data_IF_214297405146
#
_entry.id   IF_214297405146
#
_cell.length_a   1.000
_cell.length_b   1.000
_cell.length_c   1.000
_cell.angle_alpha   90.00
_cell.angle_beta   90.00
_cell.angle_gamma   90.00
#
_symmetry.space_group_name_H-M   'P 1'
#
loop_
_entity.id
_entity.type
_entity.pdbx_description
1 polymer ?
#
# COMPACT_ATOMS: atom_id res chain seq x y z
N UNK A 1 -13.38 31.30 -30.88
CA UNK A 1 -11.51 30.57 -30.54
C UNK A 1 -11.93 29.31 -30.18
N UNK A 2 -12.22 28.33 -30.77
CA UNK A 2 -12.40 26.55 -30.47
C UNK A 2 -11.06 26.63 -29.65
N UNK A 3 -11.01 25.89 -28.68
CA UNK A 3 -10.38 25.52 -28.14
C UNK A 3 -9.83 24.03 -28.75
N UNK A 4 -8.66 23.84 -29.26
CA UNK A 4 -8.26 23.00 -29.81
C UNK A 4 -8.37 21.76 -28.86
N UNK A 5 -8.97 20.32 -29.51
CA UNK A 5 -8.86 18.71 -28.84
C UNK A 5 -7.54 18.48 -28.62
N UNK A 6 -6.61 19.55 -27.86
CA UNK A 6 -5.35 18.54 -27.71
C UNK A 6 -6.03 17.58 -26.53
N UNK A 7 -5.48 16.46 -27.24
CA UNK A 7 -5.19 15.30 -26.53
C UNK A 7 -4.40 15.31 -25.29
N UNK A 8 -5.95 15.58 -24.00
CA UNK A 8 -4.75 15.56 -22.96
C UNK A 8 -3.87 14.26 -22.65
N UNK A 9 -2.64 14.07 -22.52
CA UNK A 9 -2.07 12.80 -21.87
C UNK A 9 -1.83 12.88 -20.72
N UNK A 10 -3.37 11.44 -20.44
CA UNK A 10 -3.40 11.17 -19.74
C UNK A 10 -2.34 10.27 -18.39
N UNK A 11 -2.32 10.22 -17.01
CA UNK A 11 -1.21 10.43 -16.37
C UNK A 11 -1.12 8.53 -16.33
N UNK A 12 0.40 7.82 -16.48
CA UNK A 12 0.86 6.67 -16.82
C UNK A 12 1.01 6.41 -15.10
N UNK A 13 1.64 7.27 -14.10
CA UNK A 13 1.62 6.68 -12.74
C UNK A 13 0.91 7.40 -11.80
N UNK A 14 0.50 6.44 -10.93
CA UNK A 14 -0.87 7.35 -9.90
C UNK A 14 -0.04 7.09 -8.77
N UNK A 15 -0.25 7.80 -7.75
CA UNK A 15 -0.67 7.99 -6.22
C UNK A 15 -1.89 7.45 -5.80
N UNK A 16 -2.16 6.72 -5.10
CA UNK A 16 -4.02 6.84 -4.97
C UNK A 16 -4.30 6.49 -3.25
N UNK A 17 -4.13 7.26 -2.83
CA UNK A 17 -4.49 6.66 -1.05
C UNK A 17 -5.91 6.00 -0.68
N UNK A 18 -5.51 4.62 -0.62
CA UNK A 18 -6.61 3.80 -0.72
C UNK A 18 -7.33 3.92 0.86
N UNK A 19 -7.02 4.61 1.93
CA UNK A 19 -7.53 4.34 3.33
C UNK A 19 -6.61 5.68 3.87
N UNK A 20 -7.26 6.84 4.57
CA UNK A 20 -6.96 7.67 5.55
C UNK A 20 -6.81 6.98 7.37
N UNK A 21 -7.19 5.90 7.58
CA UNK A 21 -7.29 4.85 8.39
C UNK A 21 -5.51 4.97 8.63
N UNK A 22 -5.35 4.51 10.05
CA UNK A 22 -3.66 4.26 10.60
C UNK A 22 -4.08 3.47 12.09
N UNK A 23 -3.45 2.46 12.36
CA UNK A 23 -2.67 1.99 13.41
C UNK A 23 -2.04 2.27 14.41
N UNK A 24 -1.05 3.08 13.50
CA UNK A 24 -0.41 4.12 14.54
C UNK A 24 -0.44 5.56 14.60
N UNK A 25 0.43 6.20 15.55
CA UNK A 25 0.30 7.83 15.41
C UNK A 25 2.07 7.89 15.84
N UNK A 26 2.61 7.79 14.54
CA UNK A 26 4.03 8.32 14.58
C UNK A 26 4.38 9.70 15.42
N UNK A 27 5.51 9.72 15.45
CA UNK A 27 5.39 11.02 16.16
C UNK A 27 5.85 12.57 14.64
N UNK A 28 6.74 11.87 14.08
CA UNK A 28 6.90 12.37 12.68
C UNK A 28 5.89 12.64 11.76
N UNK A 29 4.83 11.77 11.81
CA UNK A 29 3.44 12.01 10.50
C UNK A 29 2.25 12.51 11.10
N UNK A 30 2.15 13.54 10.09
CA UNK A 30 0.85 14.31 10.47
C UNK A 30 -0.51 13.97 11.00
N UNK A 31 -0.72 12.34 11.15
CA UNK A 31 -1.96 12.20 12.01
C UNK A 31 -1.15 11.63 13.40
N UNK A 32 -0.19 12.68 14.09
CA UNK A 32 -0.12 12.45 14.95
C UNK A 32 -0.92 13.49 15.88
N UNK A 33 -1.18 14.47 15.23
CA UNK A 33 -1.88 15.57 16.01
C UNK A 33 -3.41 15.67 15.54
N UNK A 34 -3.62 14.08 14.97
CA UNK A 34 -5.15 14.04 14.60
C UNK A 34 -5.52 14.31 12.97
N UNK A 35 -6.26 13.42 12.75
CA UNK A 35 -7.07 13.82 11.24
C UNK A 35 -7.69 14.76 10.91
N UNK A 36 -7.80 15.57 10.15
CA UNK A 36 -9.21 16.82 9.39
C UNK A 36 -9.99 16.00 8.93
N UNK A 37 -9.63 14.89 8.15
CA UNK A 37 -11.22 14.54 7.91
C UNK A 37 -11.86 13.23 8.62
N UNK A 38 -12.48 12.85 7.94
CA UNK A 38 -13.46 11.66 8.61
C UNK A 38 -12.52 10.53 8.27
N UNK A 39 -12.12 9.58 9.32
CA UNK A 39 -11.78 7.93 8.56
C UNK A 39 -12.58 7.60 7.89
N UNK A 40 -11.93 6.97 6.56
CA UNK A 40 -12.55 6.75 5.37
C UNK A 40 -11.43 5.45 4.51
N UNK A 41 -11.86 4.72 3.96
CA UNK A 41 -11.64 3.45 3.08
C UNK A 41 -12.06 3.99 1.84
N UNK A 42 -11.54 4.11 0.81
CA UNK A 42 -11.86 3.98 -0.61
C UNK A 42 -12.10 2.31 -1.09
N UNK A 43 -13.59 2.70 -1.21
CA UNK A 43 -14.22 0.92 -1.95
C UNK A 43 -13.67 0.32 -2.89
N UNK A 44 -14.08 -0.65 -3.25
CA UNK A 44 -13.30 -0.86 -4.59
C UNK A 44 -13.91 -0.77 -5.93
N UNK A 45 -15.49 -0.21 -6.26
CA UNK A 45 -16.01 0.23 -6.81
C UNK A 45 -15.75 1.53 -7.17
N UNK A 46 -14.99 2.40 -6.30
CA UNK A 46 -14.69 3.88 -6.46
C UNK A 46 -13.28 3.98 -7.17
N UNK A 47 -12.32 2.96 -6.30
CA UNK A 47 -11.16 2.38 -6.98
C UNK A 47 -11.09 1.85 -8.53
N UNK A 48 -12.31 1.07 -8.70
CA UNK A 48 -12.51 0.59 -10.26
C UNK A 48 -12.73 1.94 -11.23
N UNK A 49 -13.84 2.66 -10.36
CA UNK A 49 -14.00 4.34 -11.47
C UNK A 49 -13.53 4.54 -11.65
N UNK A 50 -12.34 5.30 -10.83
CA UNK A 50 -10.71 5.49 -10.85
C UNK A 50 -10.17 5.28 -11.81
N UNK A 51 -9.27 4.34 -11.82
CA UNK A 51 -8.90 3.57 -12.30
C UNK A 51 -8.50 3.32 -13.77
N UNK A 52 -10.41 3.16 -13.84
CA UNK A 52 -10.96 2.49 -15.69
C UNK A 52 -10.45 4.74 -16.68
N UNK A 53 -10.70 5.30 -15.72
CA UNK A 53 -10.22 6.70 -16.43
C UNK A 53 -8.87 6.48 -17.07
N UNK A 54 -7.96 5.35 -16.61
CA UNK A 54 -6.66 5.82 -16.87
C UNK A 54 -6.12 4.48 -18.13
N UNK A 55 -6.59 4.32 -19.14
CA UNK A 55 -6.39 3.05 -19.72
C UNK A 55 -5.19 2.70 -20.22
N UNK A 56 -4.33 4.04 -19.91
CA UNK A 56 -2.61 3.75 -19.94
C UNK A 56 -1.65 4.14 -18.70
N UNK A 57 -2.63 3.62 -17.82
CA UNK A 57 -1.39 3.35 -16.63
C UNK A 57 -0.69 2.59 -16.21
N UNK A 58 0.43 2.37 -16.33
CA UNK A 58 1.72 1.62 -16.12
C UNK A 58 1.94 1.69 -14.49
N UNK A 59 1.83 2.42 -13.93
CA UNK A 59 2.06 1.76 -12.35
C UNK A 59 1.34 3.17 -11.30
N UNK A 60 1.54 2.12 -10.08
CA UNK A 60 0.44 3.13 -9.05
C UNK A 60 1.16 2.39 -7.74
N UNK A 61 1.09 3.83 -6.49
CA UNK A 61 1.60 3.90 -5.60
C UNK A 61 -0.22 3.47 -4.92
N UNK A 62 0.03 2.38 -3.68
CA UNK A 62 -1.45 2.74 -3.18
C UNK A 62 -1.45 2.64 -1.87
N UNK A 63 -0.75 3.93 -1.61
CA UNK A 63 -0.54 4.38 -0.18
C UNK A 63 -0.54 6.22 -0.01
N UNK A 64 -1.04 6.53 1.15
CA UNK A 64 -1.01 8.11 1.13
C UNK A 64 -0.67 8.16 3.14
N UNK A 65 -1.69 8.86 3.75
CA UNK A 65 -1.12 9.21 5.19
C UNK A 65 -1.24 7.28 6.07
N UNK A 66 -2.69 7.25 5.36
CA UNK A 66 -3.05 5.57 5.93
C UNK A 66 -2.56 4.85 6.13
N UNK A 67 -2.75 3.38 6.62
CA UNK A 67 -2.03 2.41 6.56
C UNK A 67 -3.07 1.13 5.48
N UNK A 68 -2.66 1.17 4.43
CA UNK A 68 -3.27 0.29 3.31
C UNK A 68 -3.51 -1.14 3.34
N UNK A 69 -3.04 -1.95 4.58
CA UNK A 69 -3.30 -2.84 5.49
C UNK A 69 -4.81 -2.71 5.80
N UNK A 70 -5.24 -1.52 6.59
CA UNK A 70 -6.45 -1.29 6.81
C UNK A 70 -7.21 -1.88 6.38
N UNK A 71 -7.50 -1.20 4.73
CA UNK A 71 -8.62 -1.45 3.43
C UNK A 71 -8.81 -2.87 3.14
N UNK A 72 -9.92 -3.63 3.82
CA UNK A 72 -9.96 -4.77 3.29
C UNK A 72 -10.47 -5.49 1.92
N UNK A 73 -10.23 -4.50 1.11
CA UNK A 73 -10.47 -4.21 -0.84
C UNK A 73 -9.58 -3.96 -1.32
N UNK A 74 -8.22 -4.08 -0.76
CA UNK A 74 -7.14 -3.74 -0.83
C UNK A 74 -6.33 -4.96 -1.71
N UNK A 75 -6.55 -6.41 -1.45
CA UNK A 75 -6.03 -7.35 -2.59
C UNK A 75 -7.02 -7.73 -3.49
N UNK A 76 -8.00 -6.88 -3.53
CA UNK A 76 -9.14 -7.38 -4.60
C UNK A 76 -8.67 -5.83 -5.60
N UNK A 77 -8.19 -4.79 -5.18
CA UNK A 77 -7.63 -3.65 -6.00
C UNK A 77 -6.42 -4.40 -6.66
N UNK A 78 -5.77 -4.53 -5.81
CA UNK A 78 -4.23 -5.22 -6.37
C UNK A 78 -4.95 -6.08 -7.51
N UNK A 79 -5.05 -7.08 -7.53
CA UNK A 79 -5.90 -8.21 -8.51
C UNK A 79 -6.53 -7.67 -9.96
N UNK A 80 -7.45 -6.25 -9.51
CA UNK A 80 -7.84 -6.09 -10.55
C UNK A 80 -6.90 -4.70 -11.48
N UNK A 81 -5.71 -4.52 -10.69
CA UNK A 81 -4.40 -3.61 -11.17
C UNK A 81 -4.04 -5.13 -12.16
N UNK A 82 -3.36 -5.92 -11.57
CA UNK A 82 -2.68 -6.78 -12.42
C UNK A 82 -3.16 -7.38 -13.16
N UNK A 83 -4.39 -7.56 -13.48
CA UNK A 83 -5.38 -7.87 -14.64
C UNK A 83 -4.96 -7.10 -15.73
N UNK A 84 -4.64 -5.79 -15.77
CA UNK A 84 -4.53 -4.94 -16.71
C UNK A 84 -2.58 -4.77 -16.85
N UNK A 85 -2.05 -5.46 -16.12
CA UNK A 85 -0.55 -5.42 -16.32
C UNK A 85 -0.08 -3.80 -16.02
N UNK A 86 -0.65 -3.23 -14.62
CA UNK A 86 -0.20 -2.24 -13.74
C UNK A 86 0.65 -2.71 -12.85
N UNK A 87 1.70 -1.90 -12.76
CA UNK A 87 2.95 -2.15 -11.70
C UNK A 87 2.53 -1.54 -10.36
N UNK A 88 2.13 -2.42 -9.34
CA UNK A 88 1.67 -2.00 -8.18
C UNK A 88 2.39 -1.74 -6.90
N UNK A 89 2.88 -0.96 -5.95
CA UNK A 89 3.33 -0.81 -4.88
C UNK A 89 2.43 -0.49 -3.43
N UNK A 90 3.15 -0.38 -2.46
CA UNK A 90 2.68 0.46 -1.66
C UNK A 90 3.49 0.01 0.24
N UNK A 91 3.30 1.02 0.74
CA UNK A 91 4.12 1.19 1.71
C UNK A 91 3.13 1.38 3.05
N UNK A 92 4.10 0.12 4.25
CA UNK A 92 3.12 -0.46 5.20
C UNK A 92 3.99 -0.09 6.26
N UNK A 93 3.41 0.16 7.72
CA UNK A 93 4.14 -0.26 8.64
C UNK A 93 4.46 -1.86 9.80
N UNK A 94 3.75 -2.51 8.72
CA UNK A 94 4.06 -4.15 8.89
C UNK A 94 3.36 -4.79 10.10
N UNK A 95 2.57 -3.83 10.80
CA UNK A 95 2.06 -4.80 12.12
C UNK A 95 1.34 -5.90 11.84
N UNK A 96 0.36 -5.36 10.42
CA UNK A 96 -0.98 -5.97 10.20
C UNK A 96 -0.53 -7.05 9.00
N UNK A 97 0.94 -7.48 8.43
CA UNK A 97 1.70 -8.13 8.06
C UNK A 97 1.31 -9.57 8.48
N UNK A 98 0.37 -10.39 8.94
CA UNK A 98 0.35 -11.47 9.81
C UNK A 98 0.18 -12.45 8.48
N UNK A 99 -0.08 -14.07 8.62
CA UNK A 99 0.40 -15.05 7.85
C UNK A 99 -1.11 -14.90 6.60
N UNK A 100 -2.24 -14.51 7.63
CA UNK A 100 -3.47 -14.79 6.01
C UNK A 100 -2.93 -13.49 5.02
N UNK A 101 -2.75 -11.67 5.74
CA UNK A 101 -2.13 -10.73 4.72
C UNK A 101 -1.31 -11.02 4.39
N UNK A 102 -0.56 -12.14 4.22
CA UNK A 102 1.16 -12.48 3.52
C UNK A 102 0.71 -13.31 2.68
N UNK A 103 -0.23 -14.22 2.77
CA UNK A 103 -0.82 -15.17 2.03
C UNK A 103 -1.80 -14.89 0.42
N UNK A 104 -2.56 -13.42 1.10
CA UNK A 104 -3.58 -13.09 0.35
C UNK A 104 -2.73 -12.20 -0.82
N UNK A 105 -1.70 -11.07 -0.12
CA UNK A 105 -1.03 -10.39 -0.96
C UNK A 105 0.42 -11.17 -2.10
N UNK A 106 0.37 -12.42 -1.28
CA UNK A 106 1.45 -13.01 -2.46
C UNK A 106 0.19 -13.46 -3.52
N UNK A 107 -0.72 -14.38 -3.33
CA UNK A 107 -1.85 -14.54 -4.38
C UNK A 107 -2.25 -13.25 -5.23
N UNK A 108 -2.09 -12.23 -4.96
CA UNK A 108 -1.96 -10.75 -5.53
C UNK A 108 -1.36 -10.68 -6.67
N UNK A 109 -0.38 -11.02 -6.72
CA UNK A 109 0.85 -10.70 -7.77
C UNK A 109 1.48 -9.13 -7.29
N UNK A 110 1.64 -8.67 -5.95
CA UNK A 110 1.83 -7.54 -5.82
C UNK A 110 2.94 -7.42 -6.37
N UNK A 111 3.64 -6.04 -6.79
CA UNK A 111 5.28 -6.03 -7.56
C UNK A 111 6.00 -5.69 -6.16
N UNK A 112 5.69 -4.46 -5.67
CA UNK A 112 6.61 -4.31 -4.65
C UNK A 112 5.57 -3.44 -3.26
N UNK A 113 6.68 -4.25 -2.15
CA UNK A 113 6.01 -4.07 -0.46
C UNK A 113 7.16 -3.57 -0.26
N UNK A 114 6.81 -2.32 0.59
CA UNK A 114 7.93 -1.32 1.44
C UNK A 114 7.70 -1.03 2.05
N UNK A 115 8.30 -1.95 3.82
CA UNK A 115 8.20 -1.40 4.68
C UNK A 115 8.68 -0.46 6.26
N UNK A 116 7.84 0.21 6.31
CA UNK A 116 8.21 1.84 7.12
C UNK A 116 8.72 1.29 8.42
N UNK A 117 9.82 0.38 9.07
CA UNK A 117 10.51 0.21 10.34
C UNK A 117 11.42 1.23 11.04
N UNK A 118 12.24 2.34 10.27
CA UNK A 118 12.82 3.44 10.79
C UNK A 118 13.34 3.14 11.53
N UNK A 119 14.26 2.28 12.22
CA UNK A 119 14.69 1.85 13.32
C UNK A 119 15.74 0.27 13.47
N UNK A 120 16.59 0.06 14.06
CA UNK A 120 17.45 -1.44 13.78
C UNK A 120 17.01 -1.63 15.50
N UNK A 121 16.45 -0.77 16.37
CA UNK A 121 16.23 -1.38 17.91
C UNK A 121 14.68 -1.18 18.45
N UNK A 122 14.00 -1.91 19.45
CA UNK A 122 13.37 -1.57 19.77
C UNK A 122 12.88 0.01 20.91
N UNK A 123 13.98 0.66 20.96
CA UNK A 123 13.97 1.64 21.91
C UNK A 123 14.08 2.69 20.74
N UNK A 124 14.60 2.55 19.70
CA UNK A 124 14.51 3.46 18.42
C UNK A 124 12.94 3.40 17.52
N UNK A 125 12.62 2.46 17.74
CA UNK A 125 11.31 2.35 16.58
C UNK A 125 10.16 2.94 18.00
N UNK A 126 10.35 2.75 19.06
CA UNK A 126 9.19 3.32 19.77
C UNK A 126 9.64 4.79 20.06
N UNK A 127 11.08 5.18 20.15
CA UNK A 127 11.12 6.83 19.69
C UNK A 127 10.46 6.95 18.42
N UNK A 128 10.28 6.59 17.30
CA UNK A 128 10.14 6.99 16.05
C UNK A 128 8.34 7.00 15.74
N UNK A 129 8.25 5.41 15.91
CA UNK A 129 6.89 4.92 15.77
C UNK A 129 5.82 4.94 16.99
N UNK A 130 6.35 5.55 17.86
CA UNK A 130 5.20 5.65 19.19
C UNK A 130 4.84 4.42 19.82
N UNK A 131 5.52 3.21 19.31
CA UNK A 131 4.87 1.68 19.30
C UNK A 131 5.60 0.64 19.97
N UNK A 132 5.15 -0.10 20.61
CA UNK A 132 6.00 -1.53 21.13
C UNK A 132 5.89 -2.07 20.41
N UNK A 133 5.91 -2.47 19.42
CA UNK A 133 5.72 -3.20 18.32
C UNK A 133 6.52 -3.92 17.63
N UNK A 134 8.24 -3.68 17.87
CA UNK A 134 9.19 -3.82 16.69
C UNK A 134 9.46 -5.31 16.55
N UNK A 135 9.46 -6.23 17.37
CA UNK A 135 9.88 -7.73 17.41
C UNK A 135 8.38 -8.30 16.42
N UNK A 136 7.06 -7.60 16.39
CA UNK A 136 6.24 -8.01 16.08
C UNK A 136 6.39 -8.02 14.20
N UNK A 137 6.90 -6.44 14.15
CA UNK A 137 7.27 -6.31 12.82
C UNK A 137 8.16 -6.94 12.15
N UNK A 138 9.27 -7.30 12.67
CA UNK A 138 10.62 -7.87 12.26
C UNK A 138 10.04 -9.27 12.15
N UNK A 139 9.50 -10.22 13.07
CA UNK A 139 9.19 -11.19 12.90
C UNK A 139 7.98 -11.75 11.43
N UNK A 140 7.02 -10.63 11.17
CA UNK A 140 6.11 -10.31 9.84
C UNK A 140 7.14 -9.96 8.61
N UNK A 141 7.80 -9.35 8.93
CA UNK A 141 8.89 -9.37 7.42
C UNK A 141 9.79 -10.50 7.57
N UNK A 142 9.74 -11.21 8.56
CA UNK A 142 11.13 -12.26 8.02
C UNK A 142 10.58 -13.69 7.89
N UNK A 143 9.06 -13.89 8.26
CA UNK A 143 7.89 -14.49 7.81
C UNK A 143 7.74 -14.41 6.29
N UNK A 144 7.57 -12.91 5.93
CA UNK A 144 6.35 -12.96 4.38
C UNK A 144 8.11 -13.13 3.69
N UNK A 145 9.20 -12.85 3.94
CA UNK A 145 10.54 -13.32 3.05
C UNK A 145 10.76 -14.56 2.95
N UNK A 146 10.46 -15.34 4.16
CA UNK A 146 10.71 -16.82 3.45
C UNK A 146 9.69 -16.90 3.03
N UNK A 147 8.80 -17.01 2.96
CA UNK A 147 6.92 -17.21 2.10
C UNK A 147 7.63 -17.09 0.56
N UNK A 148 7.94 -15.88 0.56
CA UNK A 148 8.16 -15.44 -0.84
C UNK A 148 9.61 -16.17 -1.36
N UNK A 149 10.68 -16.63 -0.52
CA UNK A 149 11.31 -17.12 -1.26
C UNK A 149 11.30 -18.90 -1.64
N UNK A 150 10.20 -19.33 -0.79
CA UNK A 150 9.41 -20.66 -0.78
C UNK A 150 8.64 -21.05 -2.39
N UNK A 151 8.27 -20.08 -2.76
CA UNK A 151 7.44 -19.91 -3.72
C UNK A 151 8.30 -20.17 -5.06
N UNK A 152 8.02 -21.35 -5.99
CA UNK A 152 8.60 -21.20 -7.33
C UNK A 152 8.57 -19.87 -8.16
N UNK A 153 9.44 -19.06 -8.55
CA UNK A 153 9.59 -17.46 -9.08
C UNK A 153 8.33 -17.63 -10.16
N UNK A 154 7.12 -17.42 -9.84
CA UNK A 154 6.24 -17.15 -10.90
C UNK A 154 6.03 -15.74 -11.30
N UNK A 155 7.85 -15.22 -12.08
CA UNK A 155 7.51 -13.62 -12.02
C UNK A 155 8.04 -12.69 -11.58
N UNK A 156 9.26 -12.60 -11.05
CA UNK A 156 9.93 -11.31 -10.89
C UNK A 156 10.44 -10.85 -12.16
N UNK A 157 9.62 -9.92 -13.21
CA UNK A 157 10.10 -9.82 -14.32
C UNK A 157 10.98 -8.12 -12.97
#
# INVERSE_FOLDING_TARGET
MAIDDAKLDLPRNLYLEVTNRCNLKCKACILYKGSWEPPRDITLDEFISITDQLPELEWIALHGIGEPLLNEDLPAMIRHLKNRDVSVQFNSNGILLDESRQSDLIATGLDELRISLDAASPQGYKAMRNSNRFDQVVENLRSFVDRIRRQPLCHLK
#
